data_IF_673601354104
#
_entry.id   IF_673601354104
#
_cell.length_a   1.000
_cell.length_b   1.000
_cell.length_c   1.000
_cell.angle_alpha   90.00
_cell.angle_beta   90.00
_cell.angle_gamma   90.00
#
_symmetry.space_group_name_H-M   'P 1'
#
loop_
_entity.id
_entity.type
_entity.pdbx_description
1 polymer ?
#
# COMPACT_ATOMS: atom_id res chain seq x y z
N UNK A 1 -50.50 -68.19 -15.60
CA UNK A 1 -50.31 -66.86 -16.27
C UNK A 1 -48.98 -66.02 -16.12
N UNK A 2 -48.29 -65.29 -17.18
CA UNK A 2 -47.04 -64.28 -16.61
C UNK A 2 -47.49 -63.32 -16.06
N UNK A 3 -46.75 -63.21 -15.04
CA UNK A 3 -46.84 -61.07 -14.75
C UNK A 3 -45.70 -60.54 -15.46
N UNK A 4 -46.02 -59.47 -16.61
CA UNK A 4 -45.46 -58.54 -17.12
C UNK A 4 -44.52 -57.77 -16.61
N UNK A 5 -43.21 -58.07 -16.88
CA UNK A 5 -42.03 -56.96 -16.54
C UNK A 5 -41.97 -55.96 -16.99
N UNK A 6 -42.48 -54.65 -15.89
CA UNK A 6 -42.22 -53.19 -16.59
C UNK A 6 -41.14 -52.84 -16.07
N UNK A 7 -40.04 -52.63 -17.28
CA UNK A 7 -39.03 -52.29 -17.35
C UNK A 7 -39.48 -50.49 -17.77
N UNK A 8 -40.24 -49.94 -16.92
CA UNK A 8 -39.70 -48.39 -16.59
C UNK A 8 -37.93 -47.69 -17.28
N UNK A 9 -38.09 -47.32 -18.91
CA UNK A 9 -37.03 -47.22 -18.73
C UNK A 9 -36.49 -45.73 -18.15
N UNK A 10 -35.39 -45.89 -17.72
CA UNK A 10 -35.14 -44.42 -16.64
C UNK A 10 -34.58 -43.51 -17.85
N UNK A 11 -35.48 -42.56 -17.75
CA UNK A 11 -35.48 -41.29 -18.63
C UNK A 11 -33.79 -40.15 -18.43
N UNK A 12 -32.86 -40.29 -18.85
CA UNK A 12 -31.84 -39.67 -18.45
C UNK A 12 -32.01 -38.21 -19.34
N UNK A 13 -31.71 -37.18 -18.82
CA UNK A 13 -31.83 -35.67 -19.92
C UNK A 13 -30.45 -35.23 -19.60
N UNK A 14 -29.94 -34.93 -20.94
CA UNK A 14 -28.72 -34.05 -21.12
C UNK A 14 -29.25 -33.05 -21.34
N UNK A 15 -28.36 -31.90 -20.32
CA UNK A 15 -28.26 -30.55 -21.19
C UNK A 15 -26.90 -30.36 -21.51
N UNK A 16 -26.42 -29.17 -22.38
CA UNK A 16 -25.46 -28.40 -22.60
C UNK A 16 -24.91 -27.65 -21.04
N UNK A 17 -23.80 -27.70 -20.94
CA UNK A 17 -23.41 -26.90 -20.12
C UNK A 17 -21.97 -26.26 -20.45
N UNK A 18 -21.78 -25.29 -19.63
CA UNK A 18 -20.40 -24.86 -19.37
C UNK A 18 -19.32 -26.05 -18.32
N UNK A 19 -18.61 -26.39 -18.59
CA UNK A 19 -17.14 -26.83 -17.12
C UNK A 19 -16.87 -25.66 -16.60
N UNK A 20 -16.61 -25.99 -15.20
CA UNK A 20 -16.20 -25.20 -14.13
C UNK A 20 -14.86 -24.46 -14.16
N UNK A 21 -14.59 -23.17 -14.01
CA UNK A 21 -13.33 -22.56 -14.29
C UNK A 21 -12.91 -22.00 -15.99
N UNK A 22 -13.79 -21.74 -17.19
CA UNK A 22 -14.21 -21.50 -18.14
C UNK A 22 -13.96 -19.93 -18.29
N UNK A 23 -12.99 -19.40 -19.08
CA UNK A 23 -13.78 -17.53 -18.81
C UNK A 23 -14.77 -17.09 -19.92
N UNK A 24 -15.15 -16.44 -19.45
CA UNK A 24 -16.05 -15.60 -20.70
C UNK A 24 -16.09 -15.55 -21.82
N UNK A 25 -16.46 -16.04 -22.78
CA UNK A 25 -16.09 -15.29 -24.55
C UNK A 25 -15.42 -15.96 -25.52
N UNK A 26 -14.94 -17.80 -24.61
CA UNK A 26 -14.50 -18.51 -25.33
C UNK A 26 -15.79 -19.76 -26.23
N UNK A 27 -16.22 -19.36 -27.84
CA UNK A 27 -16.86 -20.67 -28.40
C UNK A 27 -16.15 -21.88 -29.15
N UNK A 28 -16.59 -22.99 -28.63
CA UNK A 28 -16.02 -24.12 -29.21
C UNK A 28 -16.27 -25.21 -28.34
N UNK A 29 -16.53 -24.90 -27.14
CA UNK A 29 -16.34 -26.16 -26.01
C UNK A 29 -17.57 -26.70 -25.69
N UNK A 30 -17.98 -27.64 -26.48
CA UNK A 30 -19.67 -28.26 -25.79
C UNK A 30 -19.41 -29.48 -25.31
N UNK A 31 -19.40 -29.66 -24.04
CA UNK A 31 -19.83 -31.01 -23.46
C UNK A 31 -21.03 -31.38 -22.58
N UNK A 32 -21.13 -32.87 -22.84
CA UNK A 32 -22.20 -33.08 -21.55
C UNK A 32 -22.83 -33.03 -20.47
N UNK A 33 -23.75 -32.70 -19.72
CA UNK A 33 -23.78 -32.95 -18.31
C UNK A 33 -25.06 -34.18 -17.95
N UNK A 34 -24.76 -35.21 -17.29
CA UNK A 34 -26.58 -35.97 -16.89
C UNK A 34 -26.16 -35.73 -15.49
N UNK A 35 -27.74 -35.75 -15.50
CA UNK A 35 -28.75 -35.45 -14.38
C UNK A 35 -29.30 -36.60 -14.32
N UNK A 36 -29.73 -37.15 -13.06
CA UNK A 36 -30.28 -38.02 -12.62
C UNK A 36 -31.14 -37.56 -11.49
N UNK A 37 -32.53 -38.21 -10.91
CA UNK A 37 -33.32 -37.51 -10.02
C UNK A 37 -32.38 -37.88 -8.71
N UNK A 38 -32.26 -36.92 -7.52
CA UNK A 38 -31.73 -37.19 -6.58
C UNK A 38 -30.04 -37.15 -6.31
N UNK A 39 -29.41 -36.92 -7.07
CA UNK A 39 -28.04 -36.58 -7.04
C UNK A 39 -27.91 -35.18 -7.43
N UNK A 40 -26.44 -34.74 -7.19
CA UNK A 40 -25.92 -33.78 -7.43
C UNK A 40 -25.44 -34.18 -8.98
N UNK A 41 -25.49 -33.32 -10.32
CA UNK A 41 -25.01 -33.59 -11.12
C UNK A 41 -23.51 -33.85 -11.22
N UNK A 42 -22.73 -34.84 -11.57
CA UNK A 42 -21.66 -35.49 -11.81
C UNK A 42 -21.15 -35.11 -13.36
N UNK A 43 -19.69 -34.85 -13.22
CA UNK A 43 -19.38 -34.46 -14.40
C UNK A 43 -18.50 -35.83 -15.70
N UNK A 44 -18.98 -36.11 -16.45
CA UNK A 44 -19.03 -36.81 -17.46
C UNK A 44 -18.04 -36.71 -18.62
N UNK A 45 -16.96 -35.90 -19.21
CA UNK A 45 -16.34 -35.94 -20.09
C UNK A 45 -14.32 -36.18 -19.45
N UNK A 46 -13.88 -35.85 -20.90
CA UNK A 46 -12.37 -35.53 -20.65
C UNK A 46 -12.01 -34.35 -20.25
N UNK A 47 -10.63 -34.68 -19.19
CA UNK A 47 -10.79 -32.72 -19.05
C UNK A 47 -9.61 -32.80 -19.60
N UNK A 48 -9.98 -31.32 -20.02
CA UNK A 48 -9.85 -30.75 -21.23
C UNK A 48 -7.69 -29.90 -20.70
N UNK A 49 -6.76 -30.55 -21.30
CA UNK A 49 -5.52 -30.46 -21.19
C UNK A 49 -5.12 -29.08 -21.37
N UNK A 50 -4.77 -28.17 -20.84
CA UNK A 50 -3.74 -26.73 -20.96
C UNK A 50 -4.63 -26.12 -22.27
N UNK A 51 -5.05 -25.36 -22.72
CA UNK A 51 -5.61 -24.72 -23.71
C UNK A 51 -4.20 -23.24 -23.80
N UNK A 52 -3.05 -23.97 -24.87
CA UNK A 52 -2.26 -23.26 -25.51
C UNK A 52 -2.65 -22.40 -26.36
N UNK A 53 -2.79 -20.89 -25.82
CA UNK A 53 -3.20 -19.73 -27.03
C UNK A 53 -2.22 -20.25 -28.00
N UNK A 54 -2.53 -20.45 -29.36
CA UNK A 54 -2.48 -20.49 -30.54
C UNK A 54 -3.59 -20.41 -31.87
N UNK A 55 -3.30 -19.02 -32.72
CA UNK A 55 -3.97 -18.90 -33.64
C UNK A 55 -5.24 -18.53 -34.03
N UNK A 56 -5.67 -17.25 -33.91
CA UNK A 56 -6.82 -16.43 -34.55
C UNK A 56 -6.73 -16.40 -36.34
N UNK A 57 -7.27 -17.09 -37.16
CA UNK A 57 -7.42 -16.33 -38.31
C UNK A 57 -8.18 -15.31 -38.62
N UNK A 58 -7.27 -14.20 -39.69
CA UNK A 58 -7.88 -13.25 -40.27
C UNK A 58 -9.28 -13.55 -41.32
N UNK A 59 -10.06 -13.15 -40.94
CA UNK A 59 -11.12 -13.05 -41.91
C UNK A 59 -12.82 -13.97 -41.90
N UNK A 60 -13.42 -13.27 -40.50
CA UNK A 60 -14.82 -13.24 -40.74
C UNK A 60 -15.42 -12.05 -40.66
N UNK A 61 -16.21 -11.19 -41.45
CA UNK A 61 -16.54 -10.04 -41.58
C UNK A 61 -17.79 -10.76 -40.84
N UNK A 62 -18.59 -10.47 -39.58
CA UNK A 62 -20.09 -10.87 -39.50
C UNK A 62 -20.62 -10.04 -39.57
N UNK A 63 -21.94 -9.68 -40.47
CA UNK A 63 -22.67 -8.58 -40.28
C UNK A 63 -23.18 -8.80 -38.54
N UNK A 64 -23.54 -7.17 -38.25
CA UNK A 64 -24.36 -6.70 -37.41
C UNK A 64 -25.71 -6.58 -37.47
N UNK A 65 -26.50 -6.85 -36.61
CA UNK A 65 -27.50 -6.47 -36.36
C UNK A 65 -27.60 -5.20 -35.90
N UNK A 66 -28.46 -4.39 -36.71
CA UNK A 66 -28.70 -2.99 -36.03
C UNK A 66 -29.05 -2.41 -34.53
N UNK A 67 -28.93 -2.58 -33.67
CA UNK A 67 -28.90 -2.73 -32.10
C UNK A 67 -28.68 -0.58 -32.39
N UNK A 68 -29.83 -0.23 -32.41
CA UNK A 68 -29.85 1.17 -32.14
C UNK A 68 -28.84 1.78 -31.71
N UNK A 69 -27.87 2.44 -31.95
CA UNK A 69 -26.25 2.91 -31.46
C UNK A 69 -27.19 4.57 -30.36
N UNK A 70 -27.63 4.39 -29.25
CA UNK A 70 -27.06 5.04 -28.79
C UNK A 70 -25.58 5.77 -28.56
N UNK A 71 -25.68 6.41 -28.92
CA UNK A 71 -24.36 7.85 -29.29
C UNK A 71 -24.04 7.51 -27.71
N UNK A 72 -22.50 7.25 -27.40
CA UNK A 72 -22.00 7.68 -26.15
C UNK A 72 -21.79 9.24 -26.07
N UNK A 73 -22.66 10.04 -25.54
CA UNK A 73 -22.26 11.41 -24.90
C UNK A 73 -21.33 11.00 -24.78
N UNK A 74 -20.38 11.36 -24.91
CA UNK A 74 -18.53 11.87 -24.50
C UNK A 74 -19.32 13.16 -23.32
N UNK A 75 -19.51 12.54 -22.70
CA UNK A 75 -19.14 13.23 -20.97
C UNK A 75 -17.75 13.68 -21.33
N UNK A 76 -17.49 14.44 -22.68
CA UNK A 76 -16.26 15.13 -22.49
C UNK A 76 -16.25 15.10 -21.00
N UNK A 77 -15.08 14.95 -20.71
CA UNK A 77 -13.96 15.49 -19.32
C UNK A 77 -14.24 16.77 -19.17
N UNK A 78 -15.73 17.81 -19.27
CA UNK A 78 -15.96 19.12 -18.74
C UNK A 78 -14.50 19.12 -17.73
N UNK A 79 -13.96 20.16 -18.19
CA UNK A 79 -12.38 20.64 -17.58
C UNK A 79 -13.59 21.35 -16.01
N UNK A 80 -12.96 20.41 -15.07
CA UNK A 80 -13.70 20.50 -13.93
C UNK A 80 -12.59 22.06 -13.73
N UNK A 81 -13.64 22.82 -13.25
CA UNK A 81 -12.72 24.33 -13.12
C UNK A 81 -11.92 24.12 -12.16
N UNK A 82 -10.35 24.49 -11.80
CA UNK A 82 -9.55 24.69 -11.35
C UNK A 82 -9.74 23.64 -10.00
N UNK A 83 -10.04 22.32 -9.69
CA UNK A 83 -10.39 21.87 -8.50
C UNK A 83 -8.58 21.39 -8.00
N UNK A 84 -8.58 21.35 -7.32
CA UNK A 84 -7.16 20.88 -6.22
C UNK A 84 -7.21 19.22 -7.42
N UNK A 85 -6.11 19.25 -7.43
CA UNK A 85 -5.73 17.10 -8.33
C UNK A 85 -6.82 16.28 -7.30
N UNK A 86 -6.62 16.44 -6.21
CA UNK A 86 -7.02 15.38 -4.96
C UNK A 86 -8.75 15.15 -4.92
N UNK A 87 -9.48 16.68 -5.02
CA UNK A 87 -10.66 16.47 -5.34
C UNK A 87 -11.15 16.00 -6.80
N UNK A 88 -10.45 16.34 -7.95
CA UNK A 88 -10.69 15.61 -8.90
C UNK A 88 -10.29 14.56 -8.74
N UNK A 89 -9.84 14.02 -8.48
CA UNK A 89 -9.52 12.38 -8.17
C UNK A 89 -10.44 11.68 -7.11
N UNK A 90 -11.12 12.06 -6.56
CA UNK A 90 -11.93 11.60 -5.40
C UNK A 90 -13.44 11.93 -6.20
N UNK A 91 -13.82 12.84 -6.91
CA UNK A 91 -14.98 13.26 -7.79
C UNK A 91 -14.76 12.13 -9.03
N UNK A 92 -13.56 11.70 -9.26
CA UNK A 92 -13.95 10.67 -10.12
C UNK A 92 -13.83 9.02 -9.59
N UNK A 93 -13.12 8.89 -8.55
CA UNK A 93 -13.88 7.59 -7.96
C UNK A 93 -15.11 7.43 -7.22
N UNK A 94 -15.76 8.63 -7.03
CA UNK A 94 -17.20 8.61 -7.33
C UNK A 94 -18.09 8.91 -8.35
N UNK A 95 -19.47 7.82 -7.95
CA UNK A 95 -20.59 8.12 -8.96
C UNK A 95 -21.03 9.16 -9.49
N UNK A 96 -21.60 9.60 -10.42
CA UNK A 96 -21.59 10.65 -10.75
C UNK A 96 -22.28 11.98 -10.00
N UNK A 97 -22.53 13.18 -9.80
CA UNK A 97 -22.49 13.77 -8.92
C UNK A 97 -22.03 14.36 -7.66
N UNK A 98 -21.16 13.52 -7.93
CA UNK A 98 -20.49 12.97 -6.40
C UNK A 98 -19.06 14.32 -5.71
N UNK A 99 -19.05 15.39 -6.64
CA UNK A 99 -18.42 16.92 -6.28
C UNK A 99 -18.78 17.49 -4.70
N UNK A 100 -20.13 17.47 -3.83
CA UNK A 100 -20.54 18.06 -2.77
C UNK A 100 -20.20 16.82 -1.77
N UNK A 101 -19.79 15.55 -2.19
CA UNK A 101 -20.09 13.95 -1.27
C UNK A 101 -18.23 13.97 -1.09
N UNK A 102 -17.62 14.15 -2.13
CA UNK A 102 -16.05 14.20 -2.19
C UNK A 102 -15.79 15.45 -0.97
N UNK A 103 -16.40 16.52 -1.14
CA UNK A 103 -15.80 17.58 -0.26
C UNK A 103 -16.42 17.40 1.06
N UNK A 104 -17.73 17.22 1.27
CA UNK A 104 -17.94 16.48 3.15
C UNK A 104 -17.43 15.38 3.31
N UNK A 105 -16.65 14.24 2.05
CA UNK A 105 -16.12 13.07 2.75
C UNK A 105 -14.70 13.92 3.24
N UNK A 106 -14.11 14.46 2.33
CA UNK A 106 -12.49 15.17 3.00
C UNK A 106 -12.81 16.36 3.72
N UNK A 107 -14.12 17.18 4.52
CA UNK A 107 -14.46 17.62 5.36
C UNK A 107 -14.72 16.48 6.68
N UNK A 108 -15.20 15.44 6.70
CA UNK A 108 -15.16 14.23 7.93
C UNK A 108 -14.04 13.69 8.22
N UNK A 109 -13.15 13.33 6.71
CA UNK A 109 -11.73 13.00 7.32
C UNK A 109 -10.62 14.08 7.70
N UNK A 110 -11.06 15.24 7.63
CA UNK A 110 -10.30 15.89 8.47
C UNK A 110 -9.02 16.65 7.22
N UNK A 111 -8.57 15.11 6.37
CA UNK A 111 -7.80 15.51 5.48
C UNK A 111 -7.93 14.13 4.26
N UNK A 112 -7.23 14.70 3.27
CA UNK A 112 -7.10 13.34 2.18
C UNK A 112 -6.61 12.75 2.79
N UNK A 113 -5.49 12.40 3.89
CA UNK A 113 -4.79 11.15 4.03
C UNK A 113 -5.75 10.44 5.55
N UNK A 114 -6.75 11.14 5.80
CA UNK A 114 -8.05 10.04 6.87
C UNK A 114 -8.31 9.35 5.73
N UNK A 115 -8.39 9.14 4.58
CA UNK A 115 -8.97 8.16 3.36
C UNK A 115 -8.17 6.96 3.53
N UNK A 116 -6.55 7.38 3.62
CA UNK A 116 -5.57 5.81 3.64
C UNK A 116 -5.98 4.86 5.21
N UNK A 117 -6.30 5.76 6.30
CA UNK A 117 -7.06 4.97 7.01
C UNK A 117 -7.72 4.21 7.12
N UNK A 118 -9.38 4.67 6.66
CA UNK A 118 -10.44 4.37 6.79
C UNK A 118 -10.54 2.93 5.89
N UNK A 119 -10.99 1.77 6.50
CA UNK A 119 -11.64 0.37 6.08
C UNK A 119 -13.04 0.76 5.07
N UNK A 120 -12.66 -0.22 3.82
CA UNK A 120 -13.77 0.03 3.18
C UNK A 120 -15.33 0.00 4.03
N UNK A 121 -15.65 -0.72 5.27
CA UNK A 121 -16.80 -0.47 6.16
C UNK A 121 -16.40 0.41 6.74
N UNK A 122 -15.30 1.69 7.26
CA UNK A 122 -15.67 2.71 7.81
C UNK A 122 -16.03 3.57 6.49
N UNK A 123 -15.65 3.28 5.49
CA UNK A 123 -16.29 4.61 4.46
C UNK A 123 -17.60 4.37 4.49
N UNK A 124 -18.04 3.42 4.06
CA UNK A 124 -19.59 2.76 4.44
C UNK A 124 -20.33 3.97 5.16
N UNK A 125 -19.79 3.49 6.61
CA UNK A 125 -20.18 3.99 7.89
C UNK A 125 -20.73 5.46 8.03
N UNK A 126 -19.36 6.82 6.60
CA UNK A 126 -19.81 8.25 6.88
C UNK A 126 -21.16 8.48 6.76
N UNK A 127 -21.64 7.42 5.12
CA UNK A 127 -23.07 7.41 4.36
C UNK A 127 -22.46 8.53 3.30
N UNK A 128 -21.61 8.72 3.25
CA UNK A 128 -21.02 9.79 1.94
C UNK A 128 -20.97 8.71 1.09
N UNK A 129 -20.55 7.45 0.99
CA UNK A 129 -20.20 6.97 0.05
C UNK A 129 -21.13 5.39 -0.18
N UNK A 130 -21.31 5.18 -1.19
CA UNK A 130 -21.85 3.45 -1.21
C UNK A 130 -20.96 2.56 -1.17
N UNK A 131 -20.85 1.49 -0.80
CA UNK A 131 -19.99 -0.21 -0.50
C UNK A 131 -19.19 -0.01 -2.13
N UNK A 132 -19.67 0.52 -3.07
CA UNK A 132 -19.31 0.22 -4.10
C UNK A 132 -18.07 1.31 -4.54
N UNK A 133 -18.26 2.38 -4.32
CA UNK A 133 -17.41 3.87 -4.09
C UNK A 133 -15.82 3.49 -3.11
N UNK A 134 -16.64 3.18 -1.96
CA UNK A 134 -15.86 2.93 -0.48
C UNK A 134 -14.82 1.79 -0.79
N UNK A 135 -15.06 0.75 -1.92
CA UNK A 135 -14.22 -0.25 -2.56
C UNK A 135 -13.45 0.36 -3.30
N UNK A 136 -13.96 0.73 -4.35
CA UNK A 136 -12.71 2.20 -5.29
C UNK A 136 -12.05 2.57 -4.79
N UNK A 137 -12.01 3.43 -3.14
CA UNK A 137 -11.33 4.15 -3.17
C UNK A 137 -10.57 3.50 -2.05
N UNK A 138 -10.73 2.85 -1.41
CA UNK A 138 -10.06 1.76 -0.71
C UNK A 138 -8.94 0.70 -1.72
N UNK A 139 -9.47 0.33 -3.19
CA UNK A 139 -8.41 -0.33 -3.89
C UNK A 139 -7.72 0.92 -4.60
N UNK A 140 -7.68 1.83 -4.30
CA UNK A 140 -6.84 3.10 -4.91
C UNK A 140 -6.35 3.47 -4.01
N UNK A 141 -6.21 3.38 -2.18
CA UNK A 141 -5.79 3.01 -1.40
C UNK A 141 -4.62 2.48 -0.90
N UNK A 142 -4.94 0.92 -1.52
CA UNK A 142 -4.08 -0.10 -1.81
C UNK A 142 -3.17 0.00 -2.44
N UNK A 143 -3.51 0.54 -3.73
CA UNK A 143 -2.68 0.14 -4.93
C UNK A 143 -1.61 1.50 -4.84
N UNK A 144 -1.64 2.46 -4.20
CA UNK A 144 -0.87 3.56 -3.96
C UNK A 144 0.03 2.81 -2.43
N UNK A 145 -0.42 2.43 -1.93
CA UNK A 145 0.68 1.50 -0.34
C UNK A 145 1.86 0.69 -1.19
N UNK A 146 0.90 -0.14 -2.37
CA UNK A 146 1.56 -1.11 -3.07
C UNK A 146 2.74 -0.44 -4.25
N UNK A 147 2.59 0.55 -4.92
CA UNK A 147 3.33 1.56 -5.73
C UNK A 147 4.39 2.13 -4.47
N UNK A 148 3.98 2.51 -2.99
CA UNK A 148 5.54 2.56 -1.96
C UNK A 148 6.48 1.59 -1.93
N UNK A 149 5.86 0.47 -1.75
CA UNK A 149 6.71 -1.08 -2.02
C UNK A 149 7.68 -1.20 -2.21
N UNK A 150 8.94 -0.60 -1.94
CA UNK A 150 10.15 -0.93 -2.46
C UNK A 150 10.59 -2.39 -2.41
N UNK A 151 11.38 -2.88 -3.61
CA UNK A 151 11.93 -4.23 -2.83
C UNK A 151 12.37 -4.27 -1.46
N UNK A 152 12.37 -5.42 -0.33
CA UNK A 152 12.58 -5.49 0.55
C UNK A 152 14.11 -5.39 0.95
N UNK A 153 14.65 -5.67 0.14
CA UNK A 153 16.39 -5.66 -0.17
C UNK A 153 17.13 -5.13 -0.35
N UNK A 154 16.29 -3.57 -1.32
CA UNK A 154 16.75 -2.07 -2.37
C UNK A 154 17.68 -1.64 -1.43
N UNK A 155 18.84 -1.35 -1.93
CA UNK A 155 20.00 -0.41 -1.32
C UNK A 155 19.09 0.84 -1.21
N UNK A 156 19.20 1.82 0.31
CA UNK A 156 18.56 2.69 0.88
C UNK A 156 19.72 3.71 0.44
N UNK A 157 19.80 4.36 -1.02
CA UNK A 157 20.37 5.57 -0.92
C UNK A 157 20.00 6.54 -1.02
N UNK A 158 18.63 7.17 -0.77
CA UNK A 158 18.21 8.45 -0.81
C UNK A 158 17.08 8.41 0.58
N UNK A 159 16.91 8.92 0.75
CA UNK A 159 15.68 9.51 2.12
C UNK A 159 14.70 8.77 1.61
N UNK A 160 14.01 9.35 0.44
CA UNK A 160 12.59 8.85 0.18
C UNK A 160 12.63 7.19 0.20
N UNK A 161 13.94 6.39 -0.30
CA UNK A 161 13.81 4.88 0.24
C UNK A 161 13.62 4.45 1.75
N UNK A 162 14.60 5.17 2.13
CA UNK A 162 14.22 5.44 4.11
C UNK A 162 12.89 5.66 4.36
N UNK A 163 11.92 6.49 3.89
CA UNK A 163 10.76 6.78 4.03
C UNK A 163 9.62 5.67 3.99
N UNK A 164 9.99 5.20 2.58
CA UNK A 164 9.40 3.89 2.16
C UNK A 164 9.55 2.99 2.41
N UNK A 165 11.00 2.59 2.81
CA UNK A 165 11.12 1.47 4.09
C UNK A 165 10.28 0.62 4.54
N UNK A 166 9.27 1.91 5.29
CA UNK A 166 8.22 1.19 6.51
C UNK A 166 7.26 1.90 5.84
N UNK A 167 6.10 1.41 4.99
CA UNK A 167 5.35 2.30 4.17
C UNK A 167 3.92 2.60 4.94
N UNK A 168 4.08 2.05 5.93
CA UNK A 168 2.46 2.41 6.78
C UNK A 168 2.72 3.78 7.89
N UNK A 169 3.91 4.32 8.08
CA UNK A 169 4.53 5.28 8.77
C UNK A 169 3.92 6.57 7.67
N UNK A 170 3.41 6.87 6.46
CA UNK A 170 2.86 7.93 6.08
C UNK A 170 1.21 8.29 6.20
N UNK A 171 0.80 6.52 7.09
CA UNK A 171 -0.68 6.77 7.24
C UNK A 171 -0.57 6.30 9.15
N UNK A 172 0.11 6.09 9.81
CA UNK A 172 -0.09 6.05 11.08
C UNK A 172 -0.81 7.16 11.77
N UNK A 173 -1.59 6.69 12.64
CA UNK A 173 -2.25 8.21 13.47
C UNK A 173 -1.37 8.10 14.23
N UNK A 174 -0.39 7.35 15.05
CA UNK A 174 0.50 7.20 15.84
C UNK A 174 1.36 7.78 15.98
N UNK A 175 2.79 8.25 16.45
CA UNK A 175 4.02 8.23 16.07
C UNK A 175 4.49 6.92 16.26
N UNK A 176 5.40 6.79 15.70
CA UNK A 176 6.23 5.25 15.27
C UNK A 176 7.60 5.42 15.46
N UNK A 177 8.91 5.42 16.31
CA UNK A 177 10.01 5.32 15.82
C UNK A 177 10.38 3.63 14.87
N UNK A 178 11.27 4.02 14.14
CA UNK A 178 11.83 2.50 13.78
C UNK A 178 13.61 2.98 13.40
N UNK A 179 13.88 1.42 13.37
CA UNK A 179 15.27 1.18 12.89
C UNK A 179 15.39 0.04 11.91
N UNK A 180 16.38 0.99 10.93
CA UNK A 180 16.45 -0.15 9.80
C UNK A 180 18.09 -0.38 10.10
N UNK A 181 18.41 -1.57 10.56
CA UNK A 181 19.68 -1.80 10.23
C UNK A 181 20.00 -2.41 8.74
N UNK A 182 21.17 -1.92 8.21
CA UNK A 182 22.12 -1.92 6.91
C UNK A 182 23.53 -2.54 6.52
N UNK A 183 23.81 -3.82 5.84
CA UNK A 183 24.28 -3.83 5.03
C UNK A 183 25.94 -3.12 4.95
N UNK A 184 26.55 -3.05 4.17
CA UNK A 184 27.46 -2.16 3.89
C UNK A 184 27.57 -1.74 2.35
N UNK A 185 26.60 -2.01 1.27
CA UNK A 185 25.75 -1.88 0.34
C UNK A 185 24.44 -1.50 0.82
N UNK A 186 24.21 -0.61 2.18
CA UNK A 186 22.82 0.28 2.41
C UNK A 186 21.23 -0.90 2.23
N UNK A 187 21.64 -1.79 2.44
CA UNK A 187 20.03 -3.02 2.34
C UNK A 187 20.09 -3.67 3.49
N UNK A 188 18.50 -2.78 3.82
CA UNK A 188 18.10 -3.39 5.19
C UNK A 188 17.95 -4.68 5.03
N UNK A 189 18.64 -4.99 6.93
CA UNK A 189 18.60 -6.16 7.05
C UNK A 189 17.82 -6.98 8.21
N UNK A 190 17.16 -5.65 8.38
CA UNK A 190 15.82 -5.68 9.76
C UNK A 190 14.56 -4.62 9.48
N UNK A 191 13.73 -4.72 10.10
CA UNK A 191 13.01 -3.21 10.22
C UNK A 191 12.27 -3.53 11.58
N UNK A 192 12.85 -2.69 12.87
CA UNK A 192 12.50 -3.02 13.64
C UNK A 192 11.56 -1.60 14.54
N UNK A 193 10.88 -1.49 15.08
CA UNK A 193 10.32 -0.79 15.80
C UNK A 193 10.42 -0.02 16.57
N UNK A 194 10.80 0.62 17.15
CA UNK A 194 11.82 0.91 18.43
C UNK A 194 10.83 1.86 19.67
N UNK A 195 10.08 2.50 19.07
CA UNK A 195 8.62 3.39 20.06
C UNK A 195 7.96 3.18 19.22
N UNK A 196 6.60 3.35 19.98
CA UNK A 196 5.49 4.00 19.94
C UNK A 196 4.72 4.99 20.78
N UNK A 197 3.85 6.26 20.18
CA UNK A 197 3.74 7.41 21.25
C UNK A 197 5.32 8.67 20.87
N UNK A 198 4.95 9.53 21.03
CA UNK A 198 5.75 10.70 20.40
C UNK A 198 7.21 10.21 21.30
N UNK A 199 8.08 10.73 21.36
CA UNK A 199 9.30 10.88 21.92
C UNK A 199 9.58 11.62 23.15
N UNK A 200 8.64 12.51 23.31
CA UNK A 200 8.39 12.64 24.22
C UNK A 200 7.78 11.66 25.82
N UNK A 201 7.29 10.71 25.04
CA UNK A 201 6.22 9.90 25.67
C UNK A 201 7.02 8.02 25.87
N UNK A 202 8.05 7.88 25.00
CA UNK A 202 9.03 6.63 24.79
C UNK A 202 10.68 7.19 24.99
N UNK A 203 11.33 7.37 26.26
CA UNK A 203 12.53 7.14 26.14
C UNK A 203 12.98 6.26 25.36
N UNK A 204 13.87 6.63 24.01
CA UNK A 204 14.10 5.53 23.49
C UNK A 204 15.67 5.29 23.67
N UNK A 205 16.41 4.62 24.34
CA UNK A 205 17.72 4.71 24.53
C UNK A 205 18.51 4.45 23.63
N UNK A 206 19.65 5.37 23.53
CA UNK A 206 20.39 4.72 22.07
C UNK A 206 21.38 3.67 22.30
N UNK A 207 21.83 3.34 23.54
CA UNK A 207 22.49 1.97 23.70
C UNK A 207 21.32 0.88 23.36
N UNK A 208 20.66 0.56 23.50
CA UNK A 208 19.85 -0.43 23.25
C UNK A 208 19.32 -0.24 21.72
N UNK A 209 19.74 0.90 20.80
CA UNK A 209 19.72 0.63 19.57
C UNK A 209 20.49 0.57 19.28
N UNK A 210 21.56 1.02 19.21
CA UNK A 210 23.15 0.56 18.75
C UNK A 210 23.23 -1.07 19.62
N UNK A 211 22.89 -1.66 20.52
CA UNK A 211 22.74 -3.03 20.38
C UNK A 211 22.15 -3.71 19.67
N UNK A 212 21.02 -3.42 19.21
CA UNK A 212 20.15 -4.14 17.80
C UNK A 212 21.36 -4.09 16.58
N UNK A 213 21.23 -2.71 16.48
CA UNK A 213 22.27 -3.20 14.88
C UNK A 213 23.24 -3.78 15.22
N UNK A 214 24.13 -3.99 16.40
CA UNK A 214 25.35 -5.19 16.74
C UNK A 214 25.06 -5.96 16.43
N UNK A 215 23.87 -6.82 16.61
CA UNK A 215 23.24 -8.28 16.68
C UNK A 215 22.93 -8.53 15.53
N UNK A 216 21.91 -7.17 14.95
CA UNK A 216 22.19 -7.36 13.43
C UNK A 216 23.07 -7.65 12.61
N UNK A 217 24.38 -7.68 12.82
CA UNK A 217 25.72 -7.71 12.37
C UNK A 217 25.88 -6.67 11.18
N UNK A 218 24.91 -5.89 11.49
CA UNK A 218 25.24 -3.62 10.16
C UNK A 218 26.45 -3.42 10.63
N UNK A 219 26.43 -2.82 9.16
CA UNK A 219 27.19 -1.75 9.57
C UNK A 219 27.36 -0.39 9.75
N UNK A 220 25.80 -0.23 9.96
CA UNK A 220 24.93 1.21 10.23
C UNK A 220 23.88 1.13 10.11
N UNK A 221 23.21 1.75 10.35
CA UNK A 221 21.75 2.52 10.35
C UNK A 221 21.07 3.60 9.90
N UNK A 222 19.77 3.04 9.69
CA UNK A 222 18.86 4.19 9.32
C UNK A 222 17.55 4.64 10.16
N UNK A 223 17.14 5.55 10.76
CA UNK A 223 16.30 5.76 11.72
C UNK A 223 14.94 6.73 10.70
N UNK A 224 13.87 5.95 11.00
CA UNK A 224 12.47 6.90 10.58
C UNK A 224 11.18 6.81 11.51
N UNK A 225 10.76 7.93 11.24
CA UNK A 225 9.89 8.10 12.38
C UNK A 225 8.47 8.58 11.92
N UNK A 226 7.14 8.80 11.90
CA UNK A 226 6.49 9.66 11.45
C UNK A 226 5.91 10.74 12.08
N UNK A 227 5.29 12.37 11.61
CA UNK A 227 4.81 13.23 12.52
C UNK A 227 3.36 13.07 12.41
N UNK A 228 2.20 12.17 12.88
CA UNK A 228 0.67 12.75 12.71
C UNK A 228 0.26 13.80 12.15
N UNK A 229 1.32 15.20 12.50
CA UNK A 229 0.64 16.40 12.15
C UNK A 229 0.58 16.47 10.81
N UNK A 230 1.45 15.68 10.26
CA UNK A 230 1.49 16.21 8.64
C UNK A 230 2.72 17.04 8.32
N UNK A 231 3.22 17.84 9.29
CA UNK A 231 4.71 18.40 8.90
C UNK A 231 5.89 17.81 9.47
N UNK A 232 6.78 17.37 8.32
CA UNK A 232 8.13 16.73 8.50
C UNK A 232 9.34 16.73 9.42
N UNK A 233 9.05 18.41 9.47
CA UNK A 233 10.12 19.30 10.31
C UNK A 233 10.64 18.65 11.30
N UNK A 234 11.73 17.94 11.43
CA UNK A 234 12.16 17.73 12.88
C UNK A 234 12.29 18.58 14.39
N UNK A 235 11.64 17.97 15.10
CA UNK A 235 11.62 18.38 16.38
C UNK A 235 13.20 18.83 17.16
N UNK A 236 13.15 19.58 18.20
CA UNK A 236 14.53 19.76 18.94
C UNK A 236 15.02 18.97 19.19
N UNK A 237 14.19 17.82 19.99
CA UNK A 237 14.09 16.63 20.46
C UNK A 237 14.89 15.26 19.58
N UNK A 238 14.13 15.39 18.21
CA UNK A 238 14.39 14.29 17.42
C UNK A 238 16.17 14.79 16.87
N UNK A 239 16.73 16.08 16.72
CA UNK A 239 17.64 16.16 16.12
C UNK A 239 18.87 16.10 17.35
N UNK A 240 18.38 16.05 18.83
CA UNK A 240 19.67 16.34 19.95
C UNK A 240 19.48 14.75 19.89
N UNK A 241 18.80 13.70 19.69
CA UNK A 241 19.19 12.15 20.01
C UNK A 241 19.37 11.67 18.96
N UNK A 242 19.37 12.13 17.49
CA UNK A 242 19.94 12.31 16.37
C UNK A 242 21.94 12.08 16.16
N UNK A 243 22.17 13.59 17.15
CA UNK A 243 23.52 13.72 17.23
C UNK A 243 23.98 12.80 18.54
N UNK A 244 23.26 12.32 19.38
CA UNK A 244 23.49 11.41 20.45
C UNK A 244 23.96 10.18 19.79
N UNK A 245 23.19 9.36 19.06
CA UNK A 245 23.11 8.29 18.56
C UNK A 245 24.15 8.36 17.55
N UNK A 246 24.07 9.22 16.47
CA UNK A 246 25.41 9.18 15.70
C UNK A 246 27.07 9.23 16.52
N UNK A 247 27.13 9.86 17.39
CA UNK A 247 28.27 10.07 18.50
C UNK A 247 28.58 9.03 19.32
N UNK A 248 27.53 7.92 19.46
CA UNK A 248 27.72 6.88 20.10
C UNK A 248 27.96 6.18 19.10
N UNK A 249 27.47 6.22 17.84
CA UNK A 249 27.39 4.93 16.99
C UNK A 249 28.96 5.04 16.19
N UNK A 250 29.45 6.17 15.91
CA UNK A 250 30.93 6.52 15.78
C UNK A 250 32.14 5.41 17.15
N UNK A 251 31.49 5.93 17.82
CA UNK A 251 32.65 4.91 19.09
C UNK A 251 32.90 3.49 18.47
N UNK A 252 31.69 3.06 17.92
CA UNK A 252 31.69 1.48 17.86
C UNK A 252 31.59 1.08 15.88
N UNK A 253 32.56 2.30 15.54
CA UNK A 253 32.72 1.78 14.26
C UNK A 253 31.20 1.87 13.10
N UNK A 254 29.99 2.25 13.81
CA UNK A 254 28.51 2.00 13.27
C UNK A 254 28.51 3.57 12.36
N UNK A 255 27.98 3.62 11.29
CA UNK A 255 27.01 5.00 10.95
C UNK A 255 25.60 4.85 10.95
N UNK A 256 25.20 6.13 11.24
CA UNK A 256 24.18 6.59 11.32
C UNK A 256 23.48 6.91 10.29
N UNK A 257 23.42 6.36 8.92
CA UNK A 257 23.24 7.14 7.59
C UNK A 257 22.08 8.22 7.54
N UNK A 258 21.17 7.99 8.38
CA UNK A 258 19.99 9.23 8.15
C UNK A 258 19.08 8.88 9.34
N UNK A 259 18.67 9.98 10.06
CA UNK A 259 17.09 10.25 10.54
C UNK A 259 16.06 10.74 9.83
N UNK A 260 14.97 9.96 9.23
CA UNK A 260 14.26 10.71 8.24
C UNK A 260 12.71 10.60 8.91
N UNK A 261 12.33 11.75 8.90
CA UNK A 261 10.50 12.32 9.47
C UNK A 261 9.31 12.57 8.62
N UNK A 262 8.64 11.11 8.69
CA UNK A 262 8.01 11.62 7.35
C UNK A 262 6.69 12.50 7.65
N UNK A 263 6.28 13.55 7.35
CA UNK A 263 5.23 14.53 7.84
C UNK A 263 4.32 13.80 6.56
N UNK A 264 3.09 13.49 6.19
CA UNK A 264 1.93 13.50 5.48
C UNK A 264 2.51 12.99 3.87
N UNK A 265 3.10 13.77 2.98
CA UNK A 265 3.66 13.90 1.81
C UNK A 265 4.95 13.84 1.66
N UNK A 266 5.65 14.15 2.30
CA UNK A 266 6.79 14.74 2.26
C UNK A 266 7.67 13.86 3.65
N UNK A 267 8.72 14.67 3.19
CA UNK A 267 9.80 14.05 4.50
C UNK A 267 10.93 15.20 5.00
N UNK A 268 11.42 14.81 5.81
CA UNK A 268 12.78 15.78 6.33
C UNK A 268 13.58 14.66 6.61
N UNK A 269 15.47 15.25 6.96
CA UNK A 269 16.20 14.42 7.65
C UNK A 269 16.70 15.18 8.53
N UNK A 270 17.04 14.59 9.50
CA UNK A 270 17.47 15.05 10.45
C UNK A 270 19.10 15.58 10.84
N UNK A 271 19.49 15.04 9.57
CA UNK A 271 20.78 14.84 9.41
C UNK A 271 21.36 15.74 7.92
N UNK A 272 20.50 16.68 7.26
CA UNK A 272 20.79 17.71 5.46
C UNK A 272 19.61 18.41 5.86
N UNK A 273 20.22 19.61 5.30
CA UNK A 273 19.56 20.66 4.76
C UNK A 273 18.35 20.76 3.73
N UNK A 274 18.20 21.33 3.24
CA UNK A 274 16.57 21.11 2.01
C UNK A 274 17.83 21.08 0.75
N UNK A 275 19.14 21.59 0.85
CA UNK A 275 19.65 21.31 -0.44
C UNK A 275 20.60 19.56 -0.09
N UNK A 276 20.50 19.12 0.75
CA UNK A 276 21.07 17.75 0.86
C UNK A 276 22.25 17.66 1.58
N UNK A 277 22.23 19.02 2.04
CA UNK A 277 24.08 19.09 2.44
C UNK A 277 23.78 18.36 4.34
N UNK A 278 24.79 17.82 4.08
CA UNK A 278 24.94 17.38 5.70
C UNK A 278 25.01 18.47 6.63
N UNK A 279 24.18 17.89 7.47
CA UNK A 279 23.78 19.15 8.80
C UNK A 279 25.01 18.78 9.82
N UNK A 280 25.84 19.33 9.95
CA UNK A 280 27.06 18.61 10.87
C UNK A 280 26.24 18.81 12.92
N UNK A 281 26.24 17.64 13.26
CA UNK A 281 25.20 17.14 14.43
C UNK A 281 26.53 18.26 15.42
N UNK A 282 26.09 19.34 15.39
CA UNK A 282 26.69 20.83 16.47
C UNK A 282 28.22 20.42 16.83
N UNK A 283 28.58 21.63 17.20
CA UNK A 283 29.70 22.21 17.04
C UNK A 283 30.76 20.84 17.60
N UNK A 284 32.13 20.93 17.74
CA UNK A 284 33.46 20.46 18.39
C UNK A 284 33.35 21.55 19.51
N UNK A 285 33.59 20.70 20.76
CA UNK A 285 33.97 21.55 21.81
C UNK A 285 33.21 22.45 22.71
N UNK A 286 32.58 22.15 23.67
CA UNK A 286 32.59 22.87 24.77
C UNK A 286 33.61 21.86 25.82
N UNK A 287 35.21 22.58 25.58
CA UNK A 287 36.29 22.20 26.65
C UNK A 287 36.19 22.51 27.91
N UNK A 288 37.09 22.07 28.38
CA UNK A 288 36.82 22.32 29.98
C UNK A 288 36.64 23.63 30.49
N UNK A 289 36.23 24.08 30.60
CA UNK A 289 35.94 25.90 31.68
C UNK A 289 37.23 25.87 32.53
N UNK A 290 37.75 27.08 31.48
CA UNK A 290 38.75 26.88 32.55
C UNK A 290 38.54 28.36 33.73
N UNK A 291 39.34 27.51 35.00
CA UNK A 291 39.58 28.72 35.94
C UNK A 291 38.31 28.72 37.23
N UNK A 292 38.49 28.09 38.41
CA UNK A 292 38.19 28.34 39.70
C UNK A 292 38.88 27.82 40.49
N UNK A 293 40.28 27.94 40.16
CA UNK A 293 41.27 27.57 41.70
C UNK A 293 41.27 28.98 42.42
N UNK A 294 40.40 29.64 43.73
CA UNK A 294 40.89 30.25 44.23
C UNK A 294 40.33 29.85 45.51
N UNK A 295 41.84 30.47 46.66
CA UNK A 295 42.05 29.94 47.72
C UNK A 295 40.89 29.65 48.70
#
# INVERSE_FOLDING_TARGET
MRPRGNTRRRRVSTRPGRPPGCPAGVSGCATRFVSERGRAPEWVGPRPAVCHLRHIPRGARARRPASRATSPRGTALALVPSMDPLTTALTTLLDPGGCDRATALLAHVGAPRGLLRLSAPALVATRLVSAREASRIAAAVELFVHALESPRDAALQHPLQVARAVPHLWTEPLEELWLIPVDPRLRPLARDRVAIGGPERCAVDATELLRRVLLAGASGCFLVHNHPSGDPTPSALDVRFTAELTRRAAQLSLVVHDHVVVGGQRWASCLRDAAGSVLDPLPQDAGPQPGGAGF
#
